data_IF_586408777245
#
_entry.id   IF_586408777245
#
_cell.length_a   1.000
_cell.length_b   1.000
_cell.length_c   1.000
_cell.angle_alpha   90.00
_cell.angle_beta   90.00
_cell.angle_gamma   90.00
#
_symmetry.space_group_name_H-M   'P 1'
#
loop_
_entity.id
_entity.type
_entity.pdbx_description
1 polymer ?
#
# COMPACT_ATOMS: atom_id res chain seq x y z
N UNK A 1 -22.79 -18.43 -10.25
CA UNK A 1 -21.94 -17.22 -9.60
C UNK A 1 -21.67 -17.49 -8.34
N UNK A 2 -20.99 -17.81 -7.87
CA UNK A 2 -21.28 -17.82 -5.96
C UNK A 2 -21.21 -16.30 -5.31
N UNK A 3 -22.03 -15.88 -4.78
CA UNK A 3 -21.45 -14.81 -4.05
C UNK A 3 -20.85 -15.06 -2.64
N UNK A 4 -19.71 -14.75 -2.97
CA UNK A 4 -18.62 -14.80 -1.82
C UNK A 4 -18.26 -13.74 -1.21
N UNK A 5 -17.98 -12.89 -0.17
CA UNK A 5 -17.26 -11.84 0.01
C UNK A 5 -15.69 -11.85 -0.55
N UNK A 6 -15.51 -10.83 -0.63
CA UNK A 6 -14.08 -10.20 -1.53
C UNK A 6 -13.11 -10.43 -0.56
N UNK A 7 -12.98 -10.68 0.84
CA UNK A 7 -11.90 -10.95 1.75
C UNK A 7 -11.68 -12.76 1.60
N UNK A 8 -12.79 -13.21 1.22
CA UNK A 8 -12.81 -14.94 1.22
C UNK A 8 -12.25 -15.14 -0.22
N UNK A 9 -11.94 -14.40 -1.30
CA UNK A 9 -11.77 -14.98 -2.73
C UNK A 9 -9.60 -14.90 -2.88
N UNK A 10 -9.42 -14.81 -1.84
CA UNK A 10 -7.71 -15.02 -1.82
C UNK A 10 -6.89 -13.97 -2.94
N UNK A 11 -8.27 -12.89 -3.64
CA UNK A 11 -7.61 -12.22 -5.22
C UNK A 11 -6.20 -11.85 -4.55
N UNK A 12 -5.43 -12.06 -4.89
CA UNK A 12 -4.31 -11.68 -5.76
C UNK A 12 -3.69 -10.77 -6.90
N UNK A 13 -3.78 -9.73 -7.30
CA UNK A 13 -3.25 -9.04 -8.42
C UNK A 13 -1.52 -9.20 -8.58
N UNK A 14 -1.66 -9.59 -10.24
CA UNK A 14 -0.50 -9.63 -11.15
C UNK A 14 0.94 -9.21 -10.27
N UNK A 15 0.78 -8.10 -10.36
CA UNK A 15 1.96 -7.29 -9.53
C UNK A 15 2.10 -7.71 -8.27
N UNK A 16 1.40 -7.46 -7.42
CA UNK A 16 1.73 -8.04 -6.23
C UNK A 16 2.25 -9.65 -5.77
N UNK A 17 1.41 -10.72 -6.75
CA UNK A 17 2.25 -11.77 -6.61
C UNK A 17 3.39 -11.86 -7.64
N UNK A 18 3.50 -11.18 -8.58
CA UNK A 18 5.20 -11.11 -9.14
C UNK A 18 6.14 -10.29 -8.28
N UNK A 19 5.94 -9.17 -7.16
CA UNK A 19 6.40 -8.54 -6.42
C UNK A 19 7.55 -9.32 -5.54
N UNK A 20 8.82 -9.74 -5.30
CA UNK A 20 9.18 -10.35 -4.03
C UNK A 20 9.54 -9.83 -2.87
N UNK A 21 9.72 -8.29 -3.02
CA UNK A 21 9.77 -7.72 -1.87
C UNK A 21 8.52 -7.45 -1.49
N UNK A 22 7.23 -7.85 -1.77
CA UNK A 22 5.84 -7.69 -0.83
C UNK A 22 6.12 -6.45 -0.89
N UNK A 23 6.20 -5.71 -2.11
CA UNK A 23 5.74 -4.09 -1.98
C UNK A 23 4.45 -3.46 -2.15
N UNK A 24 4.02 -4.40 -3.16
CA UNK A 24 2.52 -3.91 -3.41
C UNK A 24 1.00 -4.74 -2.81
N UNK A 25 0.22 -4.03 -1.93
CA UNK A 25 -0.61 -5.08 -1.30
C UNK A 25 -2.27 -4.36 -1.93
N UNK A 26 -2.94 -5.22 -2.69
CA UNK A 26 -4.32 -5.36 -2.95
C UNK A 26 -5.33 -5.84 -1.98
N UNK A 27 -6.47 -5.37 -1.91
CA UNK A 27 -7.68 -5.95 -0.91
C UNK A 27 -8.62 -5.02 -1.10
N UNK A 28 -9.64 -5.17 0.01
CA UNK A 28 -10.85 -4.73 0.15
C UNK A 28 -10.61 -3.57 1.25
N UNK A 29 -10.47 -2.03 0.85
CA UNK A 29 -10.37 -0.92 1.84
C UNK A 29 -11.89 -0.73 3.01
N UNK A 30 -12.75 -1.42 2.75
CA UNK A 30 -14.06 -1.33 3.55
C UNK A 30 -13.83 -2.48 4.94
N UNK A 31 -12.91 -3.23 4.43
CA UNK A 31 -12.30 -4.06 5.46
C UNK A 31 -10.89 -3.73 6.38
N UNK A 32 -11.35 -3.04 8.29
CA UNK A 32 -10.27 -1.96 8.65
C UNK A 32 -9.27 -3.28 9.01
N UNK A 33 -9.45 -4.68 9.12
CA UNK A 33 -8.75 -6.15 9.60
C UNK A 33 -7.51 -6.27 7.93
N UNK A 34 -7.89 -5.47 7.18
CA UNK A 34 -7.32 -5.78 5.50
C UNK A 34 -5.66 -5.15 5.87
N UNK A 35 -4.94 -5.87 5.50
CA UNK A 35 -3.42 -5.27 5.42
C UNK A 35 -3.12 -3.56 4.48
N UNK A 36 -4.05 -3.45 3.56
CA UNK A 36 -4.31 -2.57 2.68
C UNK A 36 -4.67 -1.47 3.12
N UNK A 37 -5.62 -1.55 4.04
CA UNK A 37 -6.39 -0.28 4.88
C UNK A 37 -5.75 0.00 6.03
N UNK A 38 -4.85 -0.90 6.53
CA UNK A 38 -4.03 -0.37 7.29
C UNK A 38 -2.81 0.34 6.98
N UNK A 39 -2.12 0.13 5.85
CA UNK A 39 -1.54 0.64 5.23
C UNK A 39 -1.83 1.85 4.63
N UNK A 40 -2.92 2.11 4.30
CA UNK A 40 -3.53 3.34 3.78
C UNK A 40 -3.40 4.36 5.17
N UNK A 41 -3.94 3.81 6.43
CA UNK A 41 -3.76 4.73 7.82
C UNK A 41 -2.48 4.82 8.27
N UNK A 42 -1.38 4.13 7.36
CA UNK A 42 0.16 4.79 8.33
C UNK A 42 0.31 6.57 7.69
N UNK A 43 1.02 6.48 8.56
CA UNK A 43 1.66 8.31 8.58
C UNK A 43 2.14 8.02 7.30
N UNK A 44 3.11 7.35 6.85
CA UNK A 44 3.92 7.23 5.51
C UNK A 44 3.03 7.38 4.01
N UNK A 45 1.86 6.93 4.55
CA UNK A 45 0.88 7.06 3.18
C UNK A 45 0.66 8.29 2.99
N UNK A 46 0.47 8.17 1.17
CA UNK A 46 0.57 9.79 0.39
C UNK A 46 -0.25 9.29 -0.93
N UNK A 47 -0.85 9.98 -1.75
CA UNK A 47 -1.25 10.00 -2.94
C UNK A 47 -0.42 11.16 -3.34
N UNK A 48 -0.55 10.75 -4.85
CA UNK A 48 0.01 11.27 -5.78
C UNK A 48 -0.72 12.55 -6.85
N UNK A 49 0.13 13.60 -6.72
CA UNK A 49 -1.24 14.71 -7.29
C UNK A 49 -2.68 15.18 -7.14
N UNK A 50 -2.61 14.97 -5.41
CA UNK A 50 -4.08 14.91 -4.93
C UNK A 50 -4.51 16.01 -4.79
N UNK A 51 -3.72 17.35 -5.08
CA UNK A 51 -3.92 18.68 -5.47
C UNK A 51 -4.87 19.05 -6.63
N UNK A 52 -4.85 18.09 -7.01
CA UNK A 52 -6.10 17.90 -8.64
C UNK A 52 -7.37 17.39 -7.89
N UNK A 53 -7.00 16.90 -6.80
CA UNK A 53 -9.11 16.25 -6.74
C UNK A 53 -8.74 15.35 -7.28
N UNK A 54 -8.03 14.20 -7.45
CA UNK A 54 -7.78 12.99 -8.07
C UNK A 54 -8.47 12.27 -7.12
N UNK A 55 -8.62 11.78 -5.84
CA UNK A 55 -9.29 10.84 -4.83
C UNK A 55 -8.32 9.55 -5.36
N UNK A 56 -7.13 9.04 -5.65
CA UNK A 56 -6.45 8.56 -5.57
C UNK A 56 -6.42 6.79 -5.21
N UNK A 57 -6.88 5.73 -5.77
CA UNK A 57 -7.44 4.59 -4.64
C UNK A 57 -5.85 3.92 -4.67
N UNK A 58 -5.35 4.01 -5.14
CA UNK A 58 -3.66 3.46 -5.12
C UNK A 58 -2.92 4.91 -4.22
N UNK A 59 -2.29 3.97 -3.08
CA UNK A 59 -1.49 5.03 -2.34
C UNK A 59 -0.19 4.53 -2.00
N UNK A 60 0.62 5.41 -2.02
CA UNK A 60 2.30 4.91 -1.94
C UNK A 60 2.30 5.03 -0.38
N UNK A 61 3.67 4.43 0.20
CA UNK A 61 4.49 4.77 1.42
C UNK A 61 5.65 5.29 1.11
N UNK A 62 5.73 6.24 1.72
CA UNK A 62 7.45 7.38 1.95
C UNK A 62 8.64 5.85 2.16
N UNK A 63 9.54 6.54 0.99
CA UNK A 63 10.55 5.78 1.41
C UNK A 63 11.28 6.60 2.46
N UNK A 64 11.47 5.61 3.76
CA UNK A 64 12.37 5.76 4.82
C UNK A 64 14.04 5.84 4.64
N UNK A 65 14.86 6.82 4.41
CA UNK A 65 16.39 6.16 4.36
C UNK A 65 16.73 6.02 5.93
N UNK A 66 17.45 5.79 6.21
CA UNK A 66 18.57 5.64 7.20
C UNK A 66 19.70 5.74 8.07
N UNK A 67 20.26 7.19 7.49
CA UNK A 67 21.65 7.13 6.91
C UNK A 67 22.56 7.07 8.51
N UNK A 68 23.29 6.42 8.56
CA UNK A 68 24.37 6.48 9.14
C UNK A 68 25.03 7.57 10.08
N UNK A 69 24.65 8.29 11.04
CA UNK A 69 25.48 9.79 11.67
C UNK A 69 26.61 10.32 11.28
N UNK A 70 27.88 8.95 11.65
CA UNK A 70 28.89 8.90 11.33
C UNK A 70 29.56 9.34 9.74
N UNK A 71 28.88 8.63 8.55
CA UNK A 71 29.13 9.04 7.24
C UNK A 71 28.56 10.08 6.85
N UNK A 72 27.66 11.03 6.88
CA UNK A 72 26.48 11.82 6.36
C UNK A 72 27.67 13.12 6.08
N UNK A 73 28.58 13.15 6.96
CA UNK A 73 29.38 14.65 6.89
C UNK A 73 31.22 14.07 6.28
N UNK A 74 30.94 13.36 5.61
CA UNK A 74 32.39 12.80 4.97
C UNK A 74 32.02 13.66 3.56
#
# INVERSE_FOLDING_TARGET
MKDMPLAETGLVSACQQACPAGAIEFGDLNDPSAKVSQWQSSDLAYGILTELGTRPRTLYLKRVSNPNPELVRS
#
